data_IF_494256916412
#
_entry.id   IF_494256916412
#
_cell.length_a   1.000
_cell.length_b   1.000
_cell.length_c   1.000
_cell.angle_alpha   90.00
_cell.angle_beta   90.00
_cell.angle_gamma   90.00
#
_symmetry.space_group_name_H-M   'P 1'
#
loop_
_entity.id
_entity.type
_entity.pdbx_description
1 polymer ?
#
# COMPACT_ATOMS: atom_id res chain seq x y z
N UNK A 1 18.27 9.99 0.42
CA UNK A 1 17.24 9.20 -0.04
C UNK A 1 16.73 7.83 0.98
N UNK A 2 16.13 7.04 1.79
CA UNK A 2 16.43 6.59 2.81
C UNK A 2 15.30 5.12 1.17
N UNK A 3 15.17 3.58 1.52
CA UNK A 3 14.28 3.18 0.66
C UNK A 3 12.81 2.57 1.27
N UNK A 4 11.54 2.34 0.72
CA UNK A 4 10.46 1.84 1.09
C UNK A 4 10.61 1.14 3.09
N UNK A 5 11.55 -0.21 2.66
CA UNK A 5 11.78 -0.88 3.63
C UNK A 5 12.36 -0.36 4.34
N UNK A 6 13.40 1.00 4.45
CA UNK A 6 14.27 1.29 5.60
C UNK A 6 13.36 2.71 6.51
N UNK A 7 12.37 3.12 5.68
CA UNK A 7 11.72 3.81 6.01
C UNK A 7 10.58 3.52 6.73
N UNK A 8 9.97 1.96 6.49
CA UNK A 8 8.85 1.32 7.27
C UNK A 8 9.59 0.65 8.61
N UNK A 9 10.72 0.09 8.56
CA UNK A 9 11.70 -0.16 9.86
C UNK A 9 11.77 0.81 10.60
N UNK A 10 12.50 1.89 10.11
CA UNK A 10 11.97 3.30 10.79
C UNK A 10 10.60 3.61 11.84
N UNK A 11 9.78 3.65 11.08
CA UNK A 11 8.39 3.77 11.74
C UNK A 11 8.03 2.66 12.64
N UNK A 12 8.47 1.27 12.75
CA UNK A 12 8.39 0.70 13.98
C UNK A 12 9.13 1.27 14.82
N UNK A 13 10.04 1.43 14.51
CA UNK A 13 11.45 1.75 15.49
C UNK A 13 10.74 2.92 16.12
N UNK A 14 10.15 4.42 15.40
CA UNK A 14 10.24 5.48 15.89
C UNK A 14 8.90 4.93 16.86
N UNK A 15 7.47 4.51 16.49
CA UNK A 15 6.70 3.78 17.06
C UNK A 15 6.73 3.39 18.57
N UNK A 16 7.76 2.59 18.65
CA UNK A 16 8.68 2.04 19.46
C UNK A 16 9.30 2.64 20.37
N UNK A 17 10.02 3.90 20.70
CA UNK A 17 11.01 4.93 20.66
C UNK A 17 10.15 5.11 22.03
N UNK A 18 9.41 5.60 22.28
CA UNK A 18 8.63 6.48 23.66
C UNK A 18 8.60 7.75 23.33
N UNK A 19 8.95 8.10 21.97
CA UNK A 19 9.09 9.79 21.49
C UNK A 19 7.40 9.99 21.72
N UNK A 20 6.83 11.05 21.60
CA UNK A 20 5.44 11.70 20.93
C UNK A 20 5.20 11.49 19.76
N UNK A 21 4.13 10.91 19.32
CA UNK A 21 3.96 9.89 18.03
C UNK A 21 3.79 11.54 17.09
N UNK A 22 3.62 12.64 17.35
CA UNK A 22 3.91 13.80 16.20
C UNK A 22 5.14 14.14 16.33
N UNK A 23 6.41 13.99 16.54
CA UNK A 23 7.38 13.34 16.88
C UNK A 23 7.81 12.43 15.95
N UNK A 24 7.68 11.12 15.78
CA UNK A 24 7.82 9.95 15.12
C UNK A 24 6.98 10.28 13.87
N UNK A 25 5.82 11.13 13.83
CA UNK A 25 5.05 11.24 12.33
C UNK A 25 5.71 12.66 11.87
N UNK A 26 6.52 13.42 12.28
CA UNK A 26 7.65 14.33 11.89
C UNK A 26 8.68 13.88 11.33
N UNK A 27 9.53 12.88 11.46
CA UNK A 27 10.44 12.07 11.69
C UNK A 27 10.24 10.99 10.21
N UNK A 28 9.56 10.46 10.23
CA UNK A 28 9.01 9.59 9.56
C UNK A 28 8.70 10.41 8.34
N UNK A 29 8.39 11.26 7.90
CA UNK A 29 8.00 12.49 6.58
C UNK A 29 9.49 12.59 6.04
N UNK A 30 9.77 13.31 7.33
CA UNK A 30 11.60 13.74 6.99
C UNK A 30 12.21 12.54 6.56
N UNK A 31 12.18 11.41 6.48
CA UNK A 31 12.87 10.00 5.55
C UNK A 31 12.18 9.63 4.90
N UNK A 32 11.09 10.06 4.18
CA UNK A 32 10.76 10.00 3.18
C UNK A 32 11.28 11.24 2.02
N UNK A 33 12.03 11.85 2.37
CA UNK A 33 12.26 13.11 1.39
C UNK A 33 13.84 12.53 0.39
N UNK A 34 13.35 12.86 -0.96
CA UNK A 34 13.32 12.36 -2.55
C UNK A 34 12.10 11.10 -3.07
N UNK A 35 11.53 10.78 -2.61
CA UNK A 35 10.65 9.94 -2.78
C UNK A 35 9.64 10.66 -4.03
N UNK A 36 9.05 10.12 -4.99
CA UNK A 36 8.72 10.65 -5.66
C UNK A 36 6.63 10.84 -5.76
N UNK A 37 6.64 11.54 -6.75
CA UNK A 37 5.21 12.18 -6.85
C UNK A 37 4.68 11.65 -7.51
N UNK A 38 3.35 10.55 -7.56
CA UNK A 38 2.88 10.36 -8.41
C UNK A 38 1.38 11.22 -8.62
N UNK A 39 0.24 11.41 -9.08
CA UNK A 39 -1.06 11.71 -8.73
C UNK A 39 -1.55 10.87 -8.02
N UNK A 40 -2.63 11.07 -7.25
CA UNK A 40 -3.37 10.00 -6.54
C UNK A 40 -2.91 9.07 -5.95
N UNK A 41 -1.60 8.65 -5.95
CA UNK A 41 -0.72 7.44 -4.58
C UNK A 41 -0.69 8.20 -3.00
N UNK A 42 -0.72 6.86 -2.33
CA UNK A 42 -0.61 7.34 -1.23
C UNK A 42 0.21 6.03 -0.04
N UNK A 43 1.44 6.19 -1.06
CA UNK A 43 2.74 5.36 -0.32
C UNK A 43 2.65 4.36 -1.07
N UNK A 44 2.06 4.05 -2.49
CA UNK A 44 2.47 2.83 -3.01
C UNK A 44 3.79 2.57 -3.32
N UNK A 45 4.38 1.33 -3.51
CA UNK A 45 5.30 0.99 -4.24
C UNK A 45 5.81 1.45 -5.51
N UNK A 46 6.90 2.58 -5.87
CA UNK A 46 7.27 2.81 -7.38
C UNK A 46 8.06 1.78 -7.94
N UNK A 47 6.82 0.96 -8.53
CA UNK A 47 7.50 -0.17 -9.42
C UNK A 47 7.42 0.07 -10.85
N UNK A 48 7.76 -0.18 -11.75
CA UNK A 48 7.69 -0.31 -13.68
C UNK A 48 6.18 -0.07 -13.46
N UNK A 49 5.74 -1.56 -13.16
CA UNK A 49 4.29 -1.42 -13.25
C UNK A 49 2.60 -0.93 -12.93
N UNK A 50 3.25 -0.71 -11.15
CA UNK A 50 2.57 0.78 -10.83
C UNK A 50 2.82 2.27 -12.17
N UNK A 51 3.88 2.10 -12.40
CA UNK A 51 4.19 3.68 -13.05
C UNK A 51 3.38 3.42 -14.02
N UNK A 52 3.54 2.20 -15.00
CA UNK A 52 2.35 2.27 -16.26
C UNK A 52 1.18 2.04 -15.65
N UNK A 53 0.55 1.56 -14.74
CA UNK A 53 -0.90 1.79 -14.32
C UNK A 53 -0.86 3.33 -14.07
N UNK A 54 -0.29 4.03 -13.59
CA UNK A 54 -0.74 5.34 -13.22
C UNK A 54 -0.85 6.29 -14.33
N UNK A 55 0.32 5.61 -15.37
CA UNK A 55 0.37 6.87 -16.92
C UNK A 55 -1.10 6.47 -17.84
N UNK A 56 -1.28 5.02 -17.43
CA UNK A 56 -2.58 4.61 -18.65
C UNK A 56 -3.70 5.33 -17.91
N UNK A 57 -3.78 5.04 -16.52
CA UNK A 57 -5.17 5.77 -15.82
C UNK A 57 -5.44 7.27 -15.95
N UNK A 58 -4.73 7.81 -16.02
CA UNK A 58 -4.50 9.55 -15.60
C UNK A 58 -3.83 10.40 -16.92
N UNK A 59 -3.24 9.59 -17.81
CA UNK A 59 -2.53 10.28 -18.87
C UNK A 59 -0.96 11.06 -18.77
N UNK A 60 -1.07 11.30 -17.70
CA UNK A 60 -0.28 12.41 -17.17
C UNK A 60 0.67 12.24 -15.81
N UNK A 61 1.97 11.82 -15.42
CA UNK A 61 2.57 12.14 -14.64
C UNK A 61 2.78 13.72 -14.18
N UNK A 62 2.80 14.17 -12.45
CA UNK A 62 3.40 15.65 -12.90
C UNK A 62 5.07 16.09 -13.35
N UNK A 63 5.14 16.97 -14.68
CA UNK A 63 5.84 17.24 -15.89
C UNK A 63 7.22 17.03 -14.73
N UNK A 64 7.68 17.39 -13.78
CA UNK A 64 8.71 17.06 -13.31
C UNK A 64 9.14 15.71 -13.00
N UNK A 65 8.40 14.10 -12.71
CA UNK A 65 8.56 13.26 -12.52
C UNK A 65 9.08 12.67 -14.13
N UNK A 66 7.79 13.43 -15.42
CA UNK A 66 8.63 12.80 -17.01
C UNK A 66 9.85 12.67 -17.28
N UNK A 67 10.57 13.99 -16.28
CA UNK A 67 12.21 14.64 -16.94
C UNK A 67 13.16 13.67 -15.93
N UNK A 68 12.74 12.93 -14.98
CA UNK A 68 13.34 12.65 -13.71
C UNK A 68 13.57 10.91 -13.62
N UNK A 69 12.05 10.45 -13.65
CA UNK A 69 11.72 9.15 -13.77
C UNK A 69 12.05 8.64 -15.42
N UNK A 70 13.09 7.65 -15.45
CA UNK A 70 13.14 6.79 -16.77
C UNK A 70 12.64 6.08 -17.08
N UNK A 71 11.37 5.76 -16.22
CA UNK A 71 10.72 4.43 -16.26
C UNK A 71 8.99 5.19 -16.44
N UNK A 72 8.51 6.39 -16.64
CA UNK A 72 7.45 6.77 -15.57
C UNK A 72 6.32 6.28 -17.25
N UNK A 73 6.97 5.95 -18.52
CA UNK A 73 5.81 5.05 -19.07
C UNK A 73 5.89 3.44 -18.83
N UNK A 74 6.52 3.08 -17.65
CA UNK A 74 6.66 1.57 -17.02
C UNK A 74 7.22 0.78 -18.00
N UNK A 75 8.26 1.24 -18.61
CA UNK A 75 8.43 0.60 -19.79
C UNK A 75 9.94 -0.13 -19.52
N UNK A 76 10.42 -0.73 -18.48
CA UNK A 76 12.41 -0.57 -18.50
C UNK A 76 12.12 -1.24 -17.00
N UNK A 77 13.94 -0.66 -16.87
CA UNK A 77 13.88 -1.15 -14.99
C UNK A 77 14.23 -0.01 -14.49
N UNK A 78 14.13 0.45 -13.45
CA UNK A 78 14.27 0.98 -12.15
C UNK A 78 15.71 1.08 -11.87
N UNK A 79 16.55 0.34 -12.12
CA UNK A 79 18.16 0.30 -11.89
C UNK A 79 18.53 1.19 -12.48
N UNK A 80 19.50 1.79 -11.72
CA UNK A 80 19.93 3.39 -11.89
C UNK A 80 18.71 4.54 -12.04
N UNK A 81 17.45 4.41 -11.62
CA UNK A 81 16.67 5.52 -11.52
C UNK A 81 16.76 6.31 -10.31
N UNK A 82 16.16 7.63 -10.45
CA UNK A 82 16.75 8.84 -9.02
C UNK A 82 16.28 7.95 -7.95
N UNK A 83 14.78 7.84 -8.12
CA UNK A 83 13.69 6.98 -7.01
C UNK A 83 14.18 5.45 -6.48
N UNK A 84 15.48 5.15 -7.12
CA UNK A 84 15.62 3.75 -6.55
C UNK A 84 16.64 3.47 -6.19
N UNK A 85 17.36 3.92 -4.66
CA UNK A 85 18.42 3.99 -3.98
C UNK A 85 19.03 2.72 -3.32
N UNK A 86 19.12 1.86 -4.48
CA UNK A 86 19.24 0.69 -4.00
C UNK A 86 18.59 -0.30 -3.48
N UNK A 87 17.28 0.30 -3.44
CA UNK A 87 15.70 -0.87 -3.35
C UNK A 87 14.81 0.37 -3.91
N UNK A 88 13.26 -0.02 -3.78
CA UNK A 88 12.13 0.64 -4.05
C UNK A 88 11.73 1.55 -3.19
N UNK A 89 11.38 2.90 -3.68
CA UNK A 89 10.57 3.97 -2.83
C UNK A 89 9.27 3.75 -2.79
N UNK A 90 8.53 4.29 -2.10
CA UNK A 90 7.29 4.63 -2.17
C UNK A 90 6.78 6.00 -3.19
N UNK A 91 5.41 6.12 -4.15
CA UNK A 91 5.26 7.17 -4.51
C UNK A 91 3.79 8.06 -3.82
N UNK A 92 4.16 9.55 -3.86
CA UNK A 92 2.29 9.96 -2.98
C UNK A 92 2.28 11.16 -3.90
N UNK A 93 1.10 11.50 -4.14
CA UNK A 93 0.60 13.19 -4.02
C UNK A 93 0.66 13.69 -3.06
N UNK A 94 0.33 14.88 -2.59
CA UNK A 94 0.40 15.74 -1.82
C UNK A 94 -0.76 15.09 -0.85
N UNK A 95 -1.66 14.81 -0.93
CA UNK A 95 -2.89 14.75 -0.30
C UNK A 95 -2.16 12.97 0.51
N UNK A 96 -1.52 12.49 -0.56
CA UNK A 96 -1.55 10.39 -0.21
C UNK A 96 -0.92 10.67 0.66
N UNK A 97 0.64 11.71 0.68
CA UNK A 97 1.39 11.79 1.65
C UNK A 97 1.50 11.77 3.22
N UNK A 98 0.10 13.03 3.50
CA UNK A 98 0.22 13.01 4.80
C UNK A 98 -1.28 12.00 5.20
N UNK A 99 -2.09 11.56 4.41
CA UNK A 99 -2.81 10.17 4.32
C UNK A 99 -1.82 9.16 5.11
N UNK A 100 -0.64 8.87 4.60
CA UNK A 100 0.06 7.93 4.39
C UNK A 100 0.87 7.90 5.65
N UNK A 101 1.43 9.13 6.12
CA UNK A 101 2.17 9.43 7.22
C UNK A 101 1.48 8.87 8.64
N UNK A 102 -0.04 9.36 8.28
CA UNK A 102 -0.55 9.43 9.66
C UNK A 102 -1.21 8.34 9.92
N UNK A 103 -1.87 7.46 8.67
CA UNK A 103 -1.71 5.84 9.26
C UNK A 103 -1.08 5.42 9.27
N UNK A 104 0.40 5.78 8.86
CA UNK A 104 1.51 4.68 9.28
C UNK A 104 1.81 4.85 10.54
N UNK A 105 1.68 6.08 11.57
CA UNK A 105 2.17 6.44 12.59
C UNK A 105 0.87 6.30 13.71
N UNK A 106 -0.23 7.01 12.96
CA UNK A 106 -1.58 6.61 14.72
C UNK A 106 -2.45 5.72 14.21
N UNK A 107 -2.67 4.77 12.80
CA UNK A 107 -3.33 4.21 12.28
C UNK A 107 -4.50 5.07 11.86
N UNK A 108 -4.67 6.18 11.87
CA UNK A 108 -5.34 7.50 11.34
C UNK A 108 -5.52 7.79 10.03
N UNK A 109 -7.34 7.36 9.70
CA UNK A 109 -7.44 7.50 8.20
C UNK A 109 -8.07 8.82 7.56
N UNK A 110 -6.88 9.64 7.24
CA UNK A 110 -7.55 10.91 7.09
C UNK A 110 -8.51 10.70 5.99
N UNK A 111 -10.02 11.44 6.20
CA UNK A 111 -10.88 11.11 5.16
C UNK A 111 -11.02 12.58 3.81
N UNK A 112 -11.14 11.71 3.23
CA UNK A 112 -11.57 12.65 1.85
C UNK A 112 -10.67 12.86 0.52
N UNK A 113 -11.07 12.52 0.01
CA UNK A 113 -10.56 12.25 -1.80
C UNK A 113 -9.47 13.43 -2.44
N UNK A 114 -9.49 14.45 -2.07
CA UNK A 114 -8.24 15.70 -2.28
C UNK A 114 -8.07 16.45 -1.15
N UNK A 115 -7.05 17.58 -1.30
CA UNK A 115 -6.82 18.60 -0.29
C UNK A 115 -8.28 19.42 0.34
N UNK A 116 -9.09 19.75 -0.60
CA UNK A 116 -10.44 20.58 -0.39
C UNK A 116 -10.98 19.36 0.53
N UNK A 117 -11.58 17.97 0.17
CA UNK A 117 -12.09 17.45 0.42
C UNK A 117 -11.51 17.05 1.87
N UNK A 118 -10.23 16.90 2.09
CA UNK A 118 -9.70 16.47 3.57
C UNK A 118 -10.03 17.63 4.78
N UNK A 119 -9.99 18.77 3.99
CA UNK A 119 -10.03 20.06 4.64
C UNK A 119 -11.53 20.15 4.71
N UNK A 120 -12.63 20.32 4.25
CA UNK A 120 -13.48 20.16 4.57
C UNK A 120 -14.47 19.24 5.08
N UNK A 121 -13.80 18.18 5.69
CA UNK A 121 -14.64 17.06 6.51
C UNK A 121 -14.01 17.27 8.23
N UNK A 122 -14.84 18.00 8.70
CA UNK A 122 -14.37 18.38 10.01
C UNK A 122 -14.03 17.64 11.01
N UNK A 123 -14.43 15.97 10.88
CA UNK A 123 -14.17 15.01 11.71
C UNK A 123 -12.37 14.88 11.58
N UNK A 124 -11.46 14.76 10.34
CA UNK A 124 -10.36 15.05 10.61
C UNK A 124 -9.76 16.04 11.59
N UNK A 125 -10.46 17.21 11.70
CA UNK A 125 -9.53 18.02 12.70
C UNK A 125 -9.77 18.10 14.06
N UNK A 126 -9.01 18.42 14.84
CA UNK A 126 -8.96 18.56 16.15
C UNK A 126 -9.17 20.35 16.51
N UNK A 127 -8.32 21.08 15.67
CA UNK A 127 -8.27 22.13 15.28
C UNK A 127 -8.12 22.77 13.77
N UNK A 128 -8.33 23.93 13.33
CA UNK A 128 -7.98 24.64 11.93
C UNK A 128 -7.98 26.17 11.82
N UNK A 129 -7.30 26.82 11.61
CA UNK A 129 -7.07 28.23 11.14
C UNK A 129 -6.29 28.73 9.83
N UNK A 130 -6.25 29.82 9.73
CA UNK A 130 -5.62 30.98 9.06
C UNK A 130 -3.80 30.59 9.41
N UNK A 131 -2.79 30.80 8.37
CA UNK A 131 -1.09 30.43 8.89
C UNK A 131 -0.60 31.20 9.55
N UNK A 132 -1.40 32.39 10.20
CA UNK A 132 -0.80 33.44 10.89
C UNK A 132 -0.83 33.20 12.64
N UNK A 133 -2.21 32.01 12.59
CA UNK A 133 -2.50 31.87 13.64
C UNK A 133 -1.50 30.21 14.14
N UNK A 134 -0.89 29.58 13.28
CA UNK A 134 -0.59 28.51 13.28
C UNK A 134 -0.04 28.24 14.50
N UNK A 135 0.07 27.36 15.49
CA UNK A 135 1.06 27.06 16.78
C UNK A 135 1.87 26.31 16.26
N UNK A 136 3.05 27.00 16.85
CA UNK A 136 4.17 26.78 16.73
C UNK A 136 5.00 25.44 16.87
N UNK A 137 4.40 24.55 18.12
CA UNK A 137 4.92 23.23 18.56
C UNK A 137 4.38 22.33 18.43
N UNK A 138 3.05 22.38 17.58
CA UNK A 138 2.22 21.15 17.47
C UNK A 138 2.49 21.36 15.40
N UNK A 139 2.47 19.71 15.86
CA UNK A 139 2.34 19.36 13.97
C UNK A 139 0.87 19.50 13.52
N UNK A 140 1.14 20.29 12.58
CA UNK A 140 -0.27 20.40 11.70
C UNK A 140 0.16 19.86 10.18
N UNK A 141 -1.19 19.46 9.32
CA UNK A 141 -1.07 19.71 8.32
C UNK A 141 -1.25 21.10 7.61
N UNK A 142 -0.80 21.58 6.59
CA UNK A 142 -0.91 22.53 6.28
C UNK A 142 -1.72 22.41 4.81
N UNK A 143 -2.00 23.58 4.22
CA UNK A 143 -2.94 23.62 2.72
C UNK A 143 -2.85 25.15 2.13
N UNK A 144 -2.69 25.20 1.11
CA UNK A 144 -3.09 26.21 0.13
C UNK A 144 -3.99 26.34 -0.64
N UNK A 145 -4.78 27.25 -0.64
CA UNK A 145 -6.32 27.89 -0.66
C UNK A 145 -6.08 28.64 -1.97
N UNK A 146 -6.66 28.38 -2.97
CA UNK A 146 -6.97 29.03 -3.83
C UNK A 146 -8.54 29.77 -4.52
N UNK A 147 -8.45 30.40 -4.38
CA UNK A 147 -10.09 30.65 -4.66
C UNK A 147 -11.14 29.74 -3.52
N UNK A 148 -12.07 28.73 -3.91
CA UNK A 148 -12.85 28.04 -2.74
C UNK A 148 -11.95 26.80 -2.60
N UNK A 149 -10.91 26.67 -3.46
CA UNK A 149 -10.31 24.96 -2.94
C UNK A 149 -8.97 25.10 -2.53
N UNK A 150 -8.99 24.05 -1.91
CA UNK A 150 -7.24 23.86 -1.18
C UNK A 150 -6.46 23.21 -2.47
N UNK A 151 -5.55 23.43 -2.94
CA UNK A 151 -4.97 22.98 -4.33
C UNK A 151 -4.08 21.69 -4.03
N UNK A 152 -3.25 22.08 -2.47
CA UNK A 152 -2.05 21.25 -1.86
C UNK A 152 -2.13 21.11 -0.48
N UNK A 153 -1.69 20.26 -0.11
CA UNK A 153 -1.03 19.85 1.84
C UNK A 153 0.36 19.33 1.69
N UNK A 154 0.43 19.42 2.87
CA UNK A 154 2.20 18.86 3.49
C UNK A 154 1.82 18.77 4.97
N UNK A 155 2.77 18.60 5.69
CA UNK A 155 3.09 19.07 6.86
C UNK A 155 4.07 20.37 7.26
N UNK A 156 3.55 20.77 9.01
CA UNK A 156 4.14 21.71 9.08
C UNK A 156 4.37 21.60 11.11
N UNK A 157 5.75 21.97 11.29
CA UNK A 157 5.90 21.99 12.84
C UNK A 157 6.78 22.87 13.03
N UNK A 158 7.13 23.59 13.68
CA UNK A 158 7.61 24.79 14.31
C UNK A 158 7.43 25.54 12.95
N UNK A 159 8.77 26.41 12.06
CA UNK A 159 8.86 26.90 11.44
C UNK A 159 8.87 26.05 9.83
N UNK A 160 8.92 24.72 10.20
CA UNK A 160 9.58 23.70 8.72
C UNK A 160 8.22 23.67 7.92
N UNK A 161 8.57 22.59 6.83
CA UNK A 161 7.60 21.91 6.02
C UNK A 161 8.19 20.92 5.52
N UNK A 162 7.37 19.79 5.30
CA UNK A 162 7.30 18.42 4.62
C UNK A 162 6.42 18.90 3.75
N UNK A 163 6.74 18.26 2.19
CA UNK A 163 5.29 18.33 0.90
C UNK A 163 5.78 17.47 0.24
N UNK A 164 4.50 17.04 -0.69
CA UNK A 164 4.78 15.89 -1.24
C UNK A 164 4.54 16.95 -2.83
N UNK A 165 5.16 17.75 -3.83
CA UNK A 165 4.69 18.20 -4.46
C UNK A 165 5.56 17.86 -6.28
N UNK A 166 6.87 17.94 -6.19
CA UNK A 166 7.67 16.93 -7.22
C UNK A 166 8.75 16.47 -6.68
N UNK A 167 7.90 15.31 -5.64
CA UNK A 167 8.48 14.28 -4.91
C UNK A 167 8.26 15.28 -3.32
N UNK A 168 8.55 14.10 -2.52
CA UNK A 168 8.49 14.35 -1.16
C UNK A 168 10.40 15.56 -1.13
N UNK A 169 9.69 16.58 0.00
CA UNK A 169 10.93 17.97 0.01
C UNK A 169 10.73 18.26 1.36
N UNK A 170 11.68 18.80 1.71
CA UNK A 170 11.82 19.34 3.25
C UNK A 170 12.41 20.51 3.08
N UNK A 171 11.86 21.51 3.56
CA UNK A 171 11.96 23.30 3.88
C UNK A 171 11.98 23.51 4.90
N UNK A 172 13.12 23.79 5.10
CA UNK A 172 13.84 24.29 6.65
C UNK A 172 12.92 25.83 7.33
N UNK A 173 12.26 26.77 6.44
CA UNK A 173 11.78 27.62 6.53
C UNK A 173 10.68 27.65 5.91
N UNK A 174 9.42 27.87 6.56
CA UNK A 174 8.18 27.81 5.79
C UNK A 174 7.85 28.62 5.01
N UNK A 175 7.39 28.07 3.37
CA UNK A 175 7.02 29.11 2.65
C UNK A 175 6.06 29.88 2.13
N UNK A 176 5.92 31.77 2.19
CA UNK A 176 4.86 32.04 1.69
C UNK A 176 3.34 31.34 0.86
N UNK A 177 3.64 30.23 0.93
CA UNK A 177 2.50 29.99 -0.11
C UNK A 177 1.41 28.96 0.74
N UNK A 178 1.58 29.22 1.63
CA UNK A 178 0.57 28.58 3.13
C UNK A 178 -0.13 29.28 3.51
N UNK A 179 -1.73 29.00 3.57
CA UNK A 179 -2.73 29.94 3.72
C UNK A 179 -3.17 29.09 4.91
N UNK A 180 -3.09 28.25 5.46
CA UNK A 180 -4.53 27.68 6.36
C UNK A 180 -3.09 26.33 6.74
N UNK A 181 -3.93 25.97 8.27
CA UNK A 181 -3.20 24.69 8.70
C UNK A 181 -4.43 24.02 9.64
N UNK A 182 -4.48 22.83 9.73
CA UNK A 182 -5.37 22.21 10.97
C UNK A 182 -4.50 21.16 11.43
N UNK A 183 -4.89 20.81 12.68
CA UNK A 183 -4.42 19.67 13.69
C UNK A 183 -5.23 18.90 13.42
N UNK A 184 -4.49 17.33 13.03
CA UNK A 184 -5.71 16.11 12.93
C UNK A 184 -5.70 15.77 14.31
N UNK A 185 -7.05 14.60 13.94
CA UNK A 185 -7.84 14.60 16.02
C UNK A 185 -6.66 13.27 15.89
N UNK A 186 -6.26 12.34 15.48
CA UNK A 186 -5.37 11.64 16.33
C UNK A 186 -4.42 12.15 16.98
N UNK A 187 -3.81 13.87 16.79
CA UNK A 187 -2.55 13.70 17.29
C UNK A 187 -3.07 14.55 18.96
N UNK A 188 -2.96 13.45 19.52
CA UNK A 188 -2.64 13.98 20.89
C UNK A 188 -1.50 12.80 21.90
N UNK A 189 -0.69 13.76 22.04
CA UNK A 189 0.72 13.26 22.54
C UNK A 189 0.71 13.04 24.02
N UNK A 190 -0.68 12.81 24.37
CA UNK A 190 -1.17 12.53 25.89
C UNK A 190 -1.45 11.34 26.08
N UNK A 191 -1.65 10.25 24.80
CA UNK A 191 -2.02 9.12 24.67
C UNK A 191 -1.15 8.53 24.32
N UNK A 192 -0.83 7.33 25.08
CA UNK A 192 0.71 6.24 24.63
C UNK A 192 0.01 5.75 23.19
N UNK A 193 1.05 5.61 22.33
CA UNK A 193 0.79 4.79 21.22
C UNK A 193 0.52 4.08 21.39
N UNK A 194 -0.93 3.48 20.40
CA UNK A 194 -1.70 2.28 20.73
C UNK A 194 -0.53 0.87 20.35
N UNK A 195 -1.08 -0.20 21.46
CA UNK A 195 0.31 -1.25 21.01
C UNK A 195 -0.42 -1.77 20.10
N UNK A 196 0.70 -1.72 18.91
CA UNK A 196 0.00 -2.39 17.46
C UNK A 196 -0.66 -3.76 17.84
N UNK A 197 -2.03 -3.30 16.85
CA UNK A 197 -2.76 -4.44 17.08
C UNK A 197 -2.56 -5.35 16.16
N UNK A 198 -2.42 -6.64 16.68
CA UNK A 198 -2.28 -7.50 15.78
C UNK A 198 -3.25 -8.09 14.51
N UNK A 199 -4.28 -7.33 14.27
CA UNK A 199 -4.92 -7.64 13.81
C UNK A 199 -6.08 -5.83 13.25
N UNK A 200 -5.05 -5.08 12.94
CA UNK A 200 -5.71 -3.62 12.74
C UNK A 200 -5.60 -3.61 11.18
N UNK A 201 -5.56 -4.61 10.76
CA UNK A 201 -5.70 -5.39 9.29
C UNK A 201 -4.98 -4.39 8.04
N UNK A 202 -3.93 -4.17 8.39
CA UNK A 202 -2.97 -3.25 7.56
C UNK A 202 -2.53 -4.84 6.25
N UNK A 203 -2.48 -5.14 5.45
CA UNK A 203 -2.05 -6.01 4.55
C UNK A 203 -0.81 -5.66 4.64
N UNK A 204 0.47 -6.20 5.09
CA UNK A 204 1.49 -5.68 4.50
C UNK A 204 1.92 -5.50 3.03
N UNK A 205 2.47 -4.39 3.52
CA UNK A 205 2.92 -3.71 2.26
C UNK A 205 2.51 -3.98 0.61
N UNK A 206 1.20 -4.74 0.38
CA UNK A 206 0.63 -4.73 -1.00
C UNK A 206 -0.15 -3.13 -1.54
N UNK A 207 0.65 -2.81 -2.01
CA UNK A 207 0.12 -1.44 -2.25
C UNK A 207 -1.20 -0.81 -3.18
N UNK A 208 -1.81 0.18 -2.56
CA UNK A 208 -2.86 0.61 -2.50
C UNK A 208 -3.14 -0.13 -4.59
N UNK A 209 -4.26 -0.47 -4.41
CA UNK A 209 -4.86 -1.02 -5.93
C UNK A 209 -6.21 -0.44 -6.17
N UNK A 210 -6.35 0.00 -7.61
CA UNK A 210 -7.31 0.98 -7.92
C UNK A 210 -8.85 0.19 -7.44
N UNK A 211 -9.85 0.94 -7.27
CA UNK A 211 -10.89 0.51 -7.42
C UNK A 211 -11.18 0.01 -9.12
N UNK A 212 -11.26 -0.85 -9.15
CA UNK A 212 -11.63 -2.03 -10.54
C UNK A 212 -13.12 -2.01 -10.64
N UNK A 213 -13.71 -2.64 -11.53
CA UNK A 213 -15.28 -2.51 -12.25
C UNK A 213 -15.16 -3.03 -13.28
N UNK A 214 -16.33 -3.79 -13.95
CA UNK A 214 -17.07 -3.83 -15.46
C UNK A 214 -16.26 -2.92 -16.18
N UNK A 215 -15.46 -2.86 -17.56
CA UNK A 215 -15.06 -1.94 -18.10
C UNK A 215 -13.70 -2.45 -17.92
N UNK A 216 -13.20 -2.14 -16.73
CA UNK A 216 -12.04 -2.02 -16.61
C UNK A 216 -11.25 -3.06 -17.35
N UNK A 217 -9.65 -2.85 -17.47
CA UNK A 217 -8.55 -3.56 -18.12
C UNK A 217 -7.02 -3.06 -17.37
N UNK A 218 -6.33 -4.59 -17.79
CA UNK A 218 -5.09 -4.08 -17.02
C UNK A 218 -4.27 -5.00 -15.82
N UNK A 219 -3.70 -4.69 -15.27
CA UNK A 219 -2.80 -5.47 -14.18
C UNK A 219 -3.78 -6.19 -12.97
N UNK A 220 -3.96 -5.31 -12.70
CA UNK A 220 -5.17 -4.67 -11.46
C UNK A 220 -6.48 -5.78 -11.60
N UNK A 221 -6.63 -5.73 -12.64
CA UNK A 221 -7.89 -6.99 -12.98
C UNK A 221 -7.45 -8.53 -13.22
N UNK A 222 -6.10 -8.52 -14.27
CA UNK A 222 -5.62 -9.82 -14.05
C UNK A 222 -5.10 -10.34 -12.41
N UNK A 223 -4.42 -9.45 -11.62
CA UNK A 223 -4.37 -9.44 -10.11
C UNK A 223 -5.64 -10.06 -9.47
N UNK A 224 -6.97 -9.29 -9.45
CA UNK A 224 -7.97 -9.78 -9.17
C UNK A 224 -8.57 -11.38 -9.98
N UNK A 225 -8.82 -10.88 -11.06
CA UNK A 225 -8.85 -12.72 -11.70
C UNK A 225 -7.93 -14.20 -10.82
N UNK A 226 -6.86 -13.85 -10.97
CA UNK A 226 -5.90 -14.54 -10.15
C UNK A 226 -6.13 -14.88 -9.15
N UNK A 227 -6.34 -14.21 -7.94
CA UNK A 227 -6.87 -14.37 -6.61
C UNK A 227 -8.34 -15.37 -7.04
N UNK A 228 -9.51 -14.53 -7.22
CA UNK A 228 -10.70 -15.47 -7.39
C UNK A 228 -10.66 -16.30 -7.57
N UNK A 229 -9.84 -16.71 -8.74
CA UNK A 229 -9.54 -18.27 -9.21
C UNK A 229 -8.67 -19.37 -8.00
N UNK A 230 -7.66 -18.62 -7.43
CA UNK A 230 -7.32 -19.29 -6.60
C UNK A 230 -8.24 -19.72 -5.63
N UNK A 231 -8.98 -18.77 -5.44
CA UNK A 231 -10.43 -19.06 -4.56
C UNK A 231 -11.61 -19.39 -4.66
N UNK A 232 -11.16 -20.29 -6.08
CA UNK A 232 -11.96 -21.22 -6.36
C UNK A 232 -13.24 -20.40 -6.59
N UNK A 233 -13.54 -19.01 -7.35
CA UNK A 233 -14.61 -18.26 -7.75
C UNK A 233 -14.36 -18.69 -9.79
N UNK A 234 -15.51 -19.08 -10.25
CA UNK A 234 -15.79 -19.00 -11.62
C UNK A 234 -15.43 -17.85 -12.04
N UNK A 235 -14.27 -17.17 -12.96
CA UNK A 235 -14.70 -15.96 -13.86
C UNK A 235 -14.61 -15.96 -15.28
N UNK A 236 -15.47 -17.52 -15.42
CA UNK A 236 -15.44 -17.58 -17.12
C UNK A 236 -15.01 -18.51 -18.14
N UNK A 237 -15.15 -18.59 -19.16
CA UNK A 237 -14.66 -19.41 -20.08
C UNK A 237 -13.26 -18.41 -20.52
N UNK A 238 -12.75 -16.77 -20.31
CA UNK A 238 -11.79 -16.20 -20.80
C UNK A 238 -11.16 -16.89 -19.67
N UNK A 239 -11.14 -17.12 -18.48
CA UNK A 239 -10.39 -17.23 -17.08
C UNK A 239 -9.60 -15.89 -17.20
N UNK A 240 -7.94 -15.34 -16.63
CA UNK A 240 -7.47 -14.50 -16.66
C UNK A 240 -6.51 -13.93 -17.62
N UNK A 241 -8.03 -13.29 -18.42
CA UNK A 241 -7.49 -12.42 -19.80
C UNK A 241 -7.21 -10.26 -19.12
N UNK A 242 -7.88 -9.93 -18.39
CA UNK A 242 -7.45 -8.97 -18.03
C UNK A 242 -7.77 -8.34 -18.48
N UNK A 243 -9.53 -8.53 -19.07
CA UNK A 243 -10.64 -7.92 -19.28
C UNK A 243 -12.10 -7.65 -17.98
N UNK A 244 -11.82 -7.10 -16.90
CA UNK A 244 -13.22 -7.25 -16.52
C UNK A 244 -14.59 -6.92 -16.94
N UNK A 245 -15.09 -8.29 -17.62
CA UNK A 245 -16.08 -8.50 -18.20
C UNK A 245 -17.21 -8.91 -16.85
N UNK A 246 -18.51 -9.56 -17.73
CA UNK A 246 -19.64 -10.00 -16.75
C UNK A 246 -19.46 -11.00 -16.37
N UNK A 247 -18.84 -11.91 -16.71
CA UNK A 247 -17.92 -12.71 -15.92
C UNK A 247 -17.18 -12.81 -14.13
N UNK A 248 -16.12 -12.01 -14.70
CA UNK A 248 -15.59 -11.42 -13.55
C UNK A 248 -16.18 -10.63 -12.50
N UNK A 249 -17.17 -9.79 -13.02
CA UNK A 249 -18.13 -9.21 -12.05
C UNK A 249 -18.89 -9.96 -11.26
N UNK A 250 -19.59 -10.93 -12.19
CA UNK A 250 -20.17 -12.44 -11.14
C UNK A 250 -19.69 -12.60 -9.83
N UNK A 251 -18.11 -13.20 -10.43
CA UNK A 251 -17.37 -13.70 -9.17
C UNK A 251 -17.10 -12.67 -8.26
N UNK A 252 -16.83 -11.54 -8.66
CA UNK A 252 -16.28 -10.77 -7.48
C UNK A 252 -18.10 -10.48 -6.53
N UNK A 253 -18.98 -10.57 -7.49
CA UNK A 253 -20.53 -10.59 -7.00
C UNK A 253 -20.69 -11.61 -5.51
N UNK A 254 -20.19 -13.03 -6.17
CA UNK A 254 -20.19 -14.39 -5.63
C UNK A 254 -19.18 -13.65 -4.28
N UNK A 255 -18.12 -13.53 -4.25
CA UNK A 255 -16.86 -13.11 -3.29
C UNK A 255 -17.60 -12.30 -2.75
N UNK A 256 -18.14 -10.76 -3.05
CA UNK A 256 -18.46 -10.36 -1.86
C UNK A 256 -19.41 -10.65 -1.25
N UNK A 257 -20.45 -11.91 -1.65
CA UNK A 257 -21.91 -12.32 -0.64
C UNK A 257 -21.15 -13.43 0.24
N UNK A 258 -20.08 -13.81 -0.15
CA UNK A 258 -19.75 -14.75 0.64
C UNK A 258 -18.79 -14.21 2.12
N UNK A 259 -18.12 -12.83 1.63
CA UNK A 259 -17.49 -12.46 2.62
C UNK A 259 -18.34 -11.42 3.28
N UNK A 260 -19.81 -11.25 3.55
CA UNK A 260 -20.00 -10.41 4.06
C UNK A 260 -20.26 -8.77 3.51
N UNK A 261 -19.36 -8.22 2.10
CA UNK A 261 -19.29 -7.19 2.05
C UNK A 261 -20.57 -6.84 0.74
N UNK A 262 -20.40 -5.17 0.75
CA UNK A 262 -21.81 -4.78 -0.46
C UNK A 262 -21.48 -5.31 -1.49
N UNK A 263 -22.76 -6.11 -2.21
CA UNK A 263 -22.43 -7.20 -3.44
C UNK A 263 -22.93 -5.92 -4.61
N UNK A 264 -21.86 -5.26 -4.55
CA UNK A 264 -22.09 -4.32 -5.80
C UNK A 264 -20.93 -4.26 -7.45
N UNK A 265 -20.16 -5.86 -7.19
CA UNK A 265 -19.53 -6.13 -8.30
C UNK A 265 -18.36 -4.93 -8.45
N UNK A 266 -17.72 -4.33 -7.21
CA UNK A 266 -16.51 -3.32 -7.70
C UNK A 266 -15.77 -3.90 -6.67
N UNK A 267 -14.56 -4.07 -7.26
CA UNK A 267 -13.40 -4.46 -6.21
C UNK A 267 -12.90 -3.26 -5.86
N UNK A 268 -13.30 -2.33 -4.58
CA UNK A 268 -12.60 -1.39 -3.84
C UNK A 268 -11.63 -1.71 -2.62
N UNK A 269 -11.59 -1.10 -1.72
CA UNK A 269 -10.51 -0.99 -0.82
C UNK A 269 -10.88 -2.43 0.08
N UNK A 270 -12.49 -2.23 0.51
CA UNK A 270 -12.70 -3.60 1.24
C UNK A 270 -12.82 -4.87 0.53
N UNK A 271 -12.95 -4.68 -0.52
CA UNK A 271 -12.53 -5.99 -1.47
C UNK A 271 -11.69 -6.55 -1.41
N UNK A 272 -10.66 -6.17 -1.74
CA UNK A 272 -8.73 -5.75 -2.40
C UNK A 272 -8.83 -6.71 -0.89
N UNK A 273 -9.13 -5.24 0.47
CA UNK A 273 -8.55 -6.33 1.81
C UNK A 273 -9.28 -7.86 1.94
N UNK A 274 -10.39 -7.90 1.75
CA UNK A 274 -10.82 -9.25 2.10
C UNK A 274 -10.03 -10.39 0.94
N UNK A 275 -10.21 -10.05 0.34
CA UNK A 275 -9.07 -11.13 -1.31
C UNK A 275 -7.71 -11.40 -0.59
N UNK A 276 -7.15 -10.14 -0.10
CA UNK A 276 -5.99 -10.40 0.50
C UNK A 276 -6.11 -11.02 1.90
N UNK A 277 -6.94 -11.24 2.72
CA UNK A 277 -6.97 -11.96 3.80
C UNK A 277 -7.50 -13.51 3.35
N UNK A 278 -8.08 -13.58 2.33
CA UNK A 278 -8.65 -15.18 2.16
C UNK A 278 -7.67 -15.57 1.39
N UNK A 279 -6.44 -15.26 0.61
CA UNK A 279 -5.47 -15.89 -0.49
C UNK A 279 -4.62 -16.12 0.93
N UNK A 280 -4.25 -15.23 2.14
CA UNK A 280 -3.50 -15.50 2.96
C UNK A 280 -3.84 -16.53 3.74
N UNK A 281 -4.85 -16.94 4.30
CA UNK A 281 -5.72 -17.66 5.19
C UNK A 281 -5.45 -19.67 3.96
N UNK A 282 -5.52 -19.72 2.43
CA UNK A 282 -4.95 -20.13 2.08
C UNK A 282 -3.39 -20.70 1.64
N UNK A 283 -2.99 -19.99 1.75
CA UNK A 283 -1.10 -20.16 1.83
C UNK A 283 -0.61 -20.18 3.29
N UNK A 284 -1.69 -20.33 4.29
CA UNK A 284 -1.30 -20.68 5.92
C UNK A 284 -1.68 -21.92 6.00
N UNK A 285 -2.33 -22.48 5.06
CA UNK A 285 -2.39 -24.20 5.18
C UNK A 285 -1.48 -24.85 4.72
N UNK A 286 -0.54 -25.59 5.18
CA UNK A 286 0.49 -26.30 4.82
C UNK A 286 0.26 -27.31 3.66
N UNK A 287 0.41 -26.85 2.23
CA UNK A 287 0.36 -27.87 1.58
C UNK A 287 1.13 -28.91 2.38
N UNK A 288 0.42 -30.24 2.41
CA UNK A 288 1.72 -31.69 2.75
C UNK A 288 2.65 -31.29 1.13
N UNK A 289 3.48 -31.09 1.49
CA UNK A 289 4.44 -31.18 0.77
C UNK A 289 5.06 -32.55 0.72
N UNK A 290 4.53 -33.16 -0.05
CA UNK A 290 4.47 -34.88 -0.52
C UNK A 290 5.70 -35.14 -1.09
N UNK A 291 6.85 -35.71 0.04
CA UNK A 291 8.41 -35.48 -0.59
C UNK A 291 8.33 -37.36 -0.98
N UNK A 292 8.35 -37.51 -2.47
CA UNK A 292 8.66 -38.82 -2.97
C UNK A 292 10.56 -38.83 -2.57
N UNK A 293 10.59 -40.08 -1.83
CA UNK A 293 12.05 -40.03 -1.48
C UNK A 293 12.05 -41.42 -2.10
N UNK A 294 13.06 -41.37 -3.38
CA UNK A 294 13.36 -42.45 -3.60
C UNK A 294 14.49 -43.39 -3.74
N UNK A 295 14.65 -44.44 -2.36
CA UNK A 295 15.82 -45.01 -2.21
C UNK A 295 16.49 -46.04 -2.79
N UNK A 296 17.70 -46.17 -4.16
CA UNK A 296 17.44 -47.58 -4.61
C UNK A 296 18.86 -48.59 -4.21
N UNK A 297 18.36 -49.97 -4.74
CA UNK A 297 19.09 -50.72 -3.96
C UNK A 297 19.06 -51.19 -2.92
N UNK A 298 17.55 -50.91 -2.20
CA UNK A 298 17.44 -51.68 -1.67
C UNK A 298 16.80 -53.36 -1.70
N UNK A 299 17.15 -53.94 -0.56
CA UNK A 299 15.64 -55.54 -0.71
C UNK A 299 14.26 -55.59 -0.35
N UNK A 300 13.45 -56.08 -0.43
CA UNK A 300 12.11 -56.38 0.34
C UNK A 300 12.50 -55.98 1.79
N UNK A 301 13.31 -56.63 2.08
CA UNK A 301 13.79 -56.62 4.33
C UNK A 301 13.89 -55.00 4.45
N UNK A 302 14.66 -54.37 3.73
CA UNK A 302 15.13 -52.56 4.37
C UNK A 302 14.37 -52.05 3.89
N UNK A 303 13.37 -52.39 2.87
CA UNK A 303 12.48 -51.08 2.30
C UNK A 303 11.06 -51.33 2.95
N UNK A 304 11.22 -52.56 3.24
CA UNK A 304 9.92 -52.72 4.58
C UNK A 304 10.29 -52.65 5.72
N UNK A 305 11.29 -52.38 6.22
CA UNK A 305 11.62 -51.61 7.61
C UNK A 305 11.79 -50.49 7.93
N UNK A 306 12.14 -49.53 6.28
CA UNK A 306 11.34 -48.20 6.27
C UNK A 306 10.55 -47.86 6.31
N UNK A 307 9.45 -48.43 5.62
CA UNK A 307 7.79 -48.16 5.61
C UNK A 307 7.64 -48.53 6.74
N UNK A 308 7.71 -49.35 7.67
CA UNK A 308 7.29 -49.58 9.23
C UNK A 308 7.34 -48.11 10.32
N UNK A 309 8.58 -47.03 10.01
CA UNK A 309 9.23 -46.23 10.64
C UNK A 309 8.31 -45.00 9.84
N UNK A 310 7.17 -45.31 9.16
CA UNK A 310 6.98 -44.05 8.34
C UNK A 310 5.50 -44.24 7.82
N UNK A 311 4.72 -44.24 8.61
CA UNK A 311 3.00 -44.07 8.57
C UNK A 311 2.30 -43.76 6.86
N UNK A 312 2.29 -44.29 6.11
CA UNK A 312 1.54 -43.40 4.90
C UNK A 312 2.55 -43.54 3.42
N UNK A 313 3.95 -44.85 3.76
CA UNK A 313 4.99 -45.22 2.64
C UNK A 313 4.42 -46.35 2.09
N UNK A 314 4.86 -46.28 0.63
CA UNK A 314 3.94 -47.08 -0.19
C UNK A 314 5.57 -47.43 -0.62
N UNK A 315 5.82 -49.36 -0.58
CA UNK A 315 6.97 -49.80 -1.74
C UNK A 315 6.56 -50.17 -2.79
N UNK A 316 7.42 -49.33 -3.70
CA UNK A 316 6.64 -49.67 -5.66
C UNK A 316 8.16 -50.69 -5.53
N UNK A 317 7.95 -51.35 -6.17
CA UNK A 317 9.02 -53.21 -7.08
C UNK A 317 9.52 -51.59 -8.46
N UNK A 318 10.74 -51.64 -8.69
CA UNK A 318 10.93 -50.68 -9.57
C UNK A 318 11.98 -52.18 -10.42
N UNK A 319 12.30 -52.26 -11.89
CA UNK A 319 13.25 -52.94 -12.27
C UNK A 319 14.41 -52.19 -12.40
N UNK A 320 15.38 -52.26 -12.03
CA UNK A 320 16.81 -51.75 -12.48
C UNK A 320 16.95 -52.21 -14.40
N UNK A 321 15.96 -51.10 -15.22
CA UNK A 321 17.02 -51.19 -16.62
C UNK A 321 18.44 -50.64 -16.68
#
# INVERSE_FOLDING_TARGET
>A
MKTAKQVDDLIVQLKNSGIPLSEAAWEAALACVGWPYIFGDRGQLCTPAHRRAAYNSKGEDHPTIKTKCKNFEGTGSCSGCTFYPGGQTRANDCRGFTYWILLQIYGWKLMGAGATSQWNTDDNWKAKGTIDTMPADTLCCLFVQKGKTMEHTGFGLNNETVECSNGVQHFKTRNKKWTHWAVPKCIDDTVPAPAPDPDDGFPDNTGWRPTIRRGNKGADVIECQTMLTRLGYDIGPCGIDGDFGRSTEAAVKSFQSDHQLVVDGVVGVMTWDALDKAIAQISEKPSEKVYSVIIRGLDYTQASAIANNYPGTEIIEGSVV
#
